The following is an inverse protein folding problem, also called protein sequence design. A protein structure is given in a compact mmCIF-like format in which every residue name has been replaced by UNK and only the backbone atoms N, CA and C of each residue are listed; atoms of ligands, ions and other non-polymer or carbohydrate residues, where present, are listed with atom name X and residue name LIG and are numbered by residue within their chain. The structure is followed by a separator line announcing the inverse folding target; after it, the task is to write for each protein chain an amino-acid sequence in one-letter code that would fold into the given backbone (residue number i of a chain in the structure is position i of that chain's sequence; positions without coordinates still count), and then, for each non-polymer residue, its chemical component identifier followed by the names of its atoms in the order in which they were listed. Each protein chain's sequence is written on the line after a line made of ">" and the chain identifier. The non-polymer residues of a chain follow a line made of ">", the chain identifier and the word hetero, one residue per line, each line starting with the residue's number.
data_IF_592529737144
#
_entry.id   IF_592529737144
#
_cell.length_a   1.000
_cell.length_b   1.000
_cell.length_c   1.000
_cell.angle_alpha   90.00
_cell.angle_beta   90.00
_cell.angle_gamma   90.00
#
_symmetry.space_group_name_H-M   'P 1'
#
loop_
_entity.id
_entity.type
_entity.pdbx_description
1 polymer ?
#
# COMPACT_ATOMS: atom_id res chain seq x y z
N UNK A 1 -14.66 -3.78 1.90
CA UNK A 1 -13.54 -4.60 2.55
C UNK A 1 -12.98 -4.85 3.62
N UNK A 2 -12.24 -5.30 4.02
CA UNK A 2 -11.83 -5.21 5.11
C UNK A 2 -10.05 -4.82 5.13
N UNK A 3 -9.54 -4.23 5.47
CA UNK A 3 -7.90 -3.56 5.78
C UNK A 3 -7.24 -3.17 6.58
N UNK A 4 -5.90 -4.12 6.53
CA UNK A 4 -5.20 -3.99 7.90
C UNK A 4 -5.08 -3.04 8.33
N UNK A 5 -5.73 -1.98 9.17
CA UNK A 5 -5.39 -1.08 9.40
C UNK A 5 -5.95 -0.55 10.51
N UNK A 6 -5.82 0.45 11.42
CA UNK A 6 -6.44 0.87 12.73
C UNK A 6 -6.29 2.17 12.82
N UNK A 7 -7.61 2.59 13.90
CA UNK A 7 -7.39 4.38 14.34
C UNK A 7 -5.76 5.10 14.61
N UNK A 8 -5.27 4.20 15.58
CA UNK A 8 -4.05 4.75 15.92
C UNK A 8 -2.93 4.74 14.98
N UNK A 9 -2.95 3.99 14.38
CA UNK A 9 -2.26 4.08 13.17
C UNK A 9 -2.48 5.16 12.15
N UNK A 10 -3.57 5.15 11.74
CA UNK A 10 -4.31 6.23 11.02
C UNK A 10 -4.33 7.61 11.60
N UNK A 11 -3.69 7.80 12.79
CA UNK A 11 -3.24 8.68 13.46
C UNK A 11 -2.21 8.99 13.82
N UNK A 12 -1.23 8.21 13.44
CA UNK A 12 0.09 8.10 13.67
C UNK A 12 0.56 8.02 15.36
N UNK A 13 -0.12 7.55 15.83
CA UNK A 13 -0.19 7.55 17.31
C UNK A 13 -0.16 6.26 17.78
N UNK A 14 0.49 5.97 19.25
CA UNK A 14 1.06 4.92 19.99
C UNK A 14 -0.98 4.85 20.58
N UNK A 15 -1.14 3.58 20.94
CA UNK A 15 -2.49 3.01 21.97
C UNK A 15 -2.46 3.65 22.81
N UNK A 16 -1.56 4.22 23.58
CA UNK A 16 -1.35 5.17 24.93
C UNK A 16 -1.54 6.63 24.80
N UNK A 17 -1.74 6.75 23.52
CA UNK A 17 -1.86 8.67 23.38
C UNK A 17 -2.71 9.37 24.31
N UNK A 18 -2.21 10.34 24.51
CA UNK A 18 -3.07 11.20 25.34
C UNK A 18 -4.13 12.03 24.34
N UNK A 19 -5.02 12.35 25.21
CA UNK A 19 -6.39 13.07 24.33
C UNK A 19 -6.13 14.64 23.92
N UNK A 20 -4.39 15.22 24.17
CA UNK A 20 -3.90 16.34 23.71
C UNK A 20 -3.21 15.56 22.49
N UNK A 21 -2.75 14.66 22.88
CA UNK A 21 -1.53 14.04 21.53
C UNK A 21 -2.51 13.67 20.19
N UNK A 22 -3.75 12.88 21.07
CA UNK A 22 -4.94 12.52 19.62
C UNK A 22 -5.19 14.06 18.88
N UNK A 23 -5.53 15.06 19.19
CA UNK A 23 -5.68 15.76 18.98
C UNK A 23 -4.69 17.07 17.81
N UNK A 24 -3.37 16.78 18.41
CA UNK A 24 -2.47 17.51 17.93
C UNK A 24 -1.96 16.57 16.45
N UNK A 25 -2.23 15.18 16.62
CA UNK A 25 -1.74 14.09 15.63
C UNK A 25 -3.05 14.63 14.19
N UNK A 26 -4.65 14.56 15.04
CA UNK A 26 -5.33 14.71 13.74
C UNK A 26 -5.34 16.14 13.38
N UNK A 27 -5.37 17.46 13.75
CA UNK A 27 -4.30 18.26 12.85
C UNK A 27 -3.64 18.66 12.19
N UNK A 28 -2.62 18.20 12.31
CA UNK A 28 -1.21 17.66 11.79
C UNK A 28 -1.26 16.59 10.23
N UNK A 29 -2.08 15.61 10.74
CA UNK A 29 -2.39 14.52 9.77
C UNK A 29 -3.44 14.94 8.70
N UNK A 30 -4.36 15.80 9.13
CA UNK A 30 -5.30 16.88 7.69
C UNK A 30 -4.27 17.93 7.76
N UNK A 31 -3.62 18.26 7.83
CA UNK A 31 -2.56 19.57 7.27
C UNK A 31 -1.72 18.59 6.45
N UNK A 32 -1.39 17.67 6.77
CA UNK A 32 -0.52 17.33 5.80
C UNK A 32 -1.00 16.32 4.42
N UNK A 33 -0.81 16.98 3.46
CA UNK A 33 -1.36 17.03 2.13
C UNK A 33 -0.49 15.72 1.29
N UNK A 34 -1.15 14.66 0.97
CA UNK A 34 -0.56 13.85 0.00
C UNK A 34 -0.16 14.76 -1.28
N UNK A 35 0.92 13.71 -2.04
CA UNK A 35 1.34 14.13 -3.47
C UNK A 35 0.15 14.89 -4.50
N UNK A 36 0.77 16.14 -5.23
CA UNK A 36 -0.17 16.89 -5.53
C UNK A 36 -1.13 16.15 -6.72
N UNK A 37 -0.55 15.34 -7.45
CA UNK A 37 -1.82 14.58 -8.70
C UNK A 37 -2.57 13.62 -8.35
N UNK A 38 -2.65 14.11 -7.09
CA UNK A 38 -4.09 13.43 -6.38
C UNK A 38 -5.27 14.34 -6.39
N UNK A 39 -6.90 13.33 -7.19
CA UNK A 39 -7.90 14.29 -7.08
C UNK A 39 -7.90 14.73 -5.58
N UNK A 40 -9.35 15.75 -5.65
CA UNK A 40 -9.82 16.26 -4.18
C UNK A 40 -10.81 15.58 -3.69
N UNK A 41 -11.28 14.78 -4.61
CA UNK A 41 -11.62 13.48 -3.72
C UNK A 41 -11.47 12.23 -2.97
N UNK A 42 -10.10 11.98 -3.84
CA UNK A 42 -8.90 11.24 -3.13
C UNK A 42 -8.51 12.09 -1.79
N UNK A 43 -8.20 12.97 -2.15
CA UNK A 43 -8.24 13.93 -0.77
C UNK A 43 -8.93 13.89 0.40
N UNK A 44 -10.31 13.82 0.18
CA UNK A 44 -11.45 14.18 0.97
C UNK A 44 -11.53 12.52 1.61
N UNK A 45 -11.53 11.53 1.04
CA UNK A 45 -11.53 10.34 1.04
C UNK A 45 -10.63 10.25 2.62
N UNK A 46 -9.64 10.30 2.03
CA UNK A 46 -8.26 10.36 2.96
C UNK A 46 -8.74 10.74 4.08
N UNK A 47 -9.13 12.60 4.06
CA UNK A 47 -9.35 13.06 5.23
C UNK A 47 -10.66 12.62 6.01
N UNK A 48 -11.37 11.75 5.44
CA UNK A 48 -12.80 11.51 6.15
C UNK A 48 -12.30 10.42 6.91
N UNK A 49 -11.50 9.31 6.76
CA UNK A 49 -10.88 8.43 7.31
C UNK A 49 -10.23 8.79 8.48
N UNK A 50 -9.35 10.06 8.40
CA UNK A 50 -8.98 10.74 9.73
C UNK A 50 -9.50 11.48 10.53
N UNK A 51 -10.79 12.06 10.17
CA UNK A 51 -11.93 12.45 10.98
C UNK A 51 -12.40 11.76 11.62
N UNK A 52 -13.00 10.06 11.07
CA UNK A 52 -13.51 8.97 11.59
C UNK A 52 -12.78 8.46 12.67
N UNK A 53 -11.44 8.07 12.47
CA UNK A 53 -10.42 7.72 13.96
C UNK A 53 -10.34 8.56 14.62
N UNK A 54 -10.15 9.80 14.62
CA UNK A 54 -10.41 10.90 15.80
C UNK A 54 -11.49 11.41 17.04
N UNK A 55 -12.59 10.82 15.77
CA UNK A 55 -14.16 10.84 16.32
C UNK A 55 -14.35 9.62 17.42
N UNK A 56 -13.39 8.47 16.73
CA UNK A 56 -14.13 7.20 17.60
C UNK A 56 -12.54 7.08 18.73
N UNK A 57 -11.43 7.95 18.80
CA UNK A 57 -10.69 7.66 19.85
C UNK A 57 -10.67 9.22 20.54
N UNK A 58 -11.30 10.15 20.09
CA UNK A 58 -11.81 11.17 20.84
C UNK A 58 -12.26 11.07 22.26
N UNK A 59 -13.87 10.47 22.21
CA UNK A 59 -14.54 9.61 22.85
C UNK A 59 -14.17 8.59 24.31
N UNK A 60 -14.37 8.79 25.66
CA UNK A 60 -13.30 7.95 26.00
C UNK A 60 -14.20 6.20 26.36
N UNK A 61 -15.96 6.51 26.16
CA UNK A 61 -16.63 5.69 26.29
C UNK A 61 -16.09 4.55 24.81
N UNK A 62 -16.02 5.23 23.54
CA UNK A 62 -16.29 4.85 22.15
C UNK A 62 -14.77 4.42 22.46
N UNK A 63 -13.64 5.05 22.27
CA UNK A 63 -11.87 4.29 22.80
C UNK A 63 -11.87 3.17 23.69
N UNK A 64 -12.55 3.29 24.38
CA UNK A 64 -12.74 1.75 25.48
C UNK A 64 -13.40 0.90 24.62
N UNK A 65 -14.34 1.43 23.95
CA UNK A 65 -15.11 -0.25 23.18
C UNK A 65 -14.38 -0.58 22.26
N UNK A 66 -13.75 0.34 21.62
CA UNK A 66 -12.68 -0.17 20.38
C UNK A 66 -11.69 -0.40 21.05
N UNK A 67 -10.97 -0.19 21.96
CA UNK A 67 -9.82 -0.41 22.54
C UNK A 67 -10.03 -2.42 23.21
N UNK A 68 -11.39 -2.61 23.68
CA UNK A 68 -11.36 -4.03 23.78
C UNK A 68 -12.01 -4.77 22.87
N UNK A 69 -12.50 -3.89 21.63
CA UNK A 69 -12.77 -5.69 20.48
C UNK A 69 -11.00 -5.35 20.28
N UNK A 70 -10.18 -4.85 19.81
CA UNK A 70 -9.04 -4.46 19.26
C UNK A 70 -8.22 -5.94 20.18
N UNK A 71 -8.24 -5.45 21.19
CA UNK A 71 -7.49 -6.60 22.32
C UNK A 71 -8.30 -7.60 22.11
N UNK A 72 -9.38 -8.30 21.84
CA UNK A 72 -10.56 -9.42 21.25
C UNK A 72 -9.80 -10.03 20.60
N UNK A 73 -9.42 -9.31 19.00
CA UNK A 73 -9.21 -10.24 18.46
C UNK A 73 -7.79 -10.32 18.23
N UNK A 74 -7.17 -9.58 19.06
CA UNK A 74 -5.76 -9.89 19.08
C UNK A 74 -5.53 -11.31 20.17
N UNK A 75 -6.34 -11.36 21.12
CA UNK A 75 -5.70 -12.56 21.94
C UNK A 75 -7.15 -13.85 20.96
N UNK A 76 -7.98 -13.47 20.33
CA UNK A 76 -8.93 -14.87 19.98
C UNK A 76 -7.85 -15.49 18.86
N UNK A 77 -6.81 -15.28 18.30
CA UNK A 77 -6.16 -15.69 17.12
C UNK A 77 -4.84 -16.78 18.12
N UNK A 78 -4.77 -16.18 19.40
CA UNK A 78 -4.00 -17.24 20.50
C UNK A 78 -5.16 -18.18 21.31
N UNK A 79 -5.14 -19.53 20.47
CA UNK A 79 -5.53 -20.76 21.24
C UNK A 79 -4.52 -20.89 22.31
N UNK A 80 -4.41 -20.49 23.50
CA UNK A 80 -4.10 -21.27 24.54
C UNK A 80 -3.93 -22.52 24.94
N UNK A 81 -3.20 -23.49 24.08
CA UNK A 81 -3.02 -24.88 24.14
C UNK A 81 -2.30 -25.29 23.02
N UNK A 82 -1.27 -25.19 22.43
CA UNK A 82 0.06 -25.63 21.61
C UNK A 82 1.49 -25.69 21.83
N UNK A 83 1.37 -26.38 23.38
CA UNK A 83 2.34 -26.75 24.01
C UNK A 83 2.78 -27.87 23.09
N UNK A 84 3.44 -28.21 21.93
CA UNK A 84 3.82 -29.65 22.10
C UNK A 84 3.14 -30.23 20.45
N UNK A 85 3.62 -30.17 19.13
CA UNK A 85 4.36 -31.07 18.04
C UNK A 85 4.95 -30.63 17.30
N UNK A 86 6.10 -30.96 17.28
CA UNK A 86 6.98 -30.78 15.82
C UNK A 86 6.58 -31.68 14.47
N UNK A 87 7.05 -31.41 14.10
CA UNK A 87 7.29 -31.69 12.52
C UNK A 87 6.50 -31.93 11.49
N UNK A 88 6.48 -31.01 10.23
CA UNK A 88 5.72 -30.94 9.16
C UNK A 88 6.32 -29.93 8.14
N UNK A 89 7.21 -29.42 7.86
CA UNK A 89 7.19 -28.02 6.98
C UNK A 89 6.86 -27.99 5.57
N UNK A 90 5.63 -27.17 5.91
CA UNK A 90 5.57 -26.26 4.33
C UNK A 90 5.56 -24.46 4.71
N UNK A 91 6.27 -23.97 4.03
CA UNK A 91 6.43 -22.60 3.85
C UNK A 91 4.96 -21.94 3.19
N UNK A 92 3.90 -21.24 4.26
CA UNK A 92 3.15 -20.67 4.38
C UNK A 92 3.68 -19.43 4.14
N UNK A 93 3.14 -18.95 2.62
CA UNK A 93 3.62 -17.72 2.42
C UNK A 93 3.46 -16.08 3.55
N UNK A 94 4.49 -15.32 3.60
CA UNK A 94 4.36 -14.46 4.41
C UNK A 94 3.24 -13.22 4.95
N UNK A 95 2.28 -13.47 4.22
CA UNK A 95 1.59 -12.23 3.68
C UNK A 95 0.46 -12.19 4.19
N UNK A 96 -0.22 -12.54 5.54
CA UNK A 96 -0.62 -12.17 7.24
C UNK A 96 -0.68 -12.54 8.17
N UNK A 97 -0.15 -11.45 8.56
CA UNK A 97 0.08 -11.39 9.64
C UNK A 97 -1.38 -11.34 10.47
N UNK A 98 -1.35 -12.54 11.59
CA UNK A 98 -2.68 -12.84 11.95
C UNK A 98 -2.98 -11.43 13.33
N UNK A 99 -1.65 -10.55 13.13
CA UNK A 99 -1.85 -9.86 14.33
C UNK A 99 -1.92 -8.43 13.87
N UNK A 100 -2.45 -7.72 13.01
CA UNK A 100 -2.49 -6.62 12.31
C UNK A 100 -4.34 -6.56 12.44
N UNK A 101 -4.50 -5.11 13.04
CA UNK A 101 -5.96 -5.03 13.58
C UNK A 101 -6.37 -4.35 12.37
N UNK A 102 -7.38 -4.50 11.81
CA UNK A 102 -8.07 -4.65 10.44
C UNK A 102 -9.38 -3.90 10.99
N UNK A 103 -9.61 -2.50 9.81
CA UNK A 103 -10.97 -1.96 9.80
C UNK A 103 -11.87 -2.05 8.45
N UNK A 104 -13.36 -1.98 8.84
CA UNK A 104 -13.69 -2.40 7.63
C UNK A 104 -14.15 -0.92 6.54
N UNK A 105 -13.84 -1.24 5.73
CA UNK A 105 -13.93 0.61 4.62
C UNK A 105 -14.45 0.33 3.19
N UNK A 106 -15.78 1.03 2.88
CA UNK A 106 -16.04 1.13 1.85
C UNK A 106 -15.65 1.32 0.71
N UNK A 107 -16.17 0.37 -0.44
CA UNK A 107 -14.69 0.56 -1.96
C UNK A 107 -14.61 1.99 -2.09
N UNK A 108 -16.05 2.82 -1.80
CA UNK A 108 -16.19 4.69 -2.37
C UNK A 108 -15.14 5.02 -1.63
N UNK A 109 -14.25 4.79 -0.25
CA UNK A 109 -13.54 5.28 0.31
C UNK A 109 -12.20 4.62 0.07
N UNK A 110 -12.22 3.56 -0.26
CA UNK A 110 -10.41 2.44 -0.65
C UNK A 110 -9.91 3.41 -0.74
N UNK A 111 -9.99 4.51 -1.73
CA UNK A 111 -8.39 5.62 -2.01
C UNK A 111 -8.33 5.73 -1.01
N UNK A 112 -8.69 6.15 -0.22
CA UNK A 112 -8.52 7.20 1.20
C UNK A 112 -7.23 6.25 1.93
N UNK A 113 -7.56 4.63 1.97
CA UNK A 113 -7.33 3.67 2.68
C UNK A 113 -6.34 3.29 1.99
N UNK A 114 -5.80 3.73 0.64
CA UNK A 114 -4.57 3.69 -0.05
C UNK A 114 -3.50 4.28 0.27
N UNK A 115 -4.08 5.85 0.05
CA UNK A 115 -3.00 6.68 0.42
C UNK A 115 -2.97 6.65 2.06
N UNK A 116 -3.57 6.35 2.97
CA UNK A 116 -2.15 6.04 4.83
C UNK A 116 -1.87 4.98 4.25
N UNK A 117 -2.10 3.97 3.64
CA UNK A 117 -1.26 2.84 3.83
C UNK A 117 0.10 3.16 2.91
N UNK A 118 -0.33 3.87 2.12
CA UNK A 118 0.96 4.73 1.24
C UNK A 118 2.00 5.64 2.30
N UNK A 119 1.57 6.42 3.00
CA UNK A 119 1.85 7.14 4.14
C UNK A 119 2.68 6.12 5.24
N UNK A 120 2.21 5.58 5.27
CA UNK A 120 2.35 4.59 6.71
C UNK A 120 3.63 3.50 5.93
N UNK A 121 4.22 3.24 4.64
CA UNK A 121 5.42 2.62 4.01
C UNK A 121 4.60 1.14 3.38
N UNK A 122 3.10 1.01 3.91
CA UNK A 122 2.89 -0.34 3.33
C UNK A 122 2.65 -0.38 2.15
N UNK A 123 3.35 -0.12 1.26
CA UNK A 123 3.42 -0.33 -0.24
C UNK A 123 2.87 -2.00 -0.59
N UNK A 124 3.43 -2.61 -0.59
CA UNK A 124 2.98 -4.46 -0.85
C UNK A 124 1.21 -4.45 -0.63
N UNK A 125 0.77 -3.76 0.50
CA UNK A 125 -0.40 -3.44 1.17
C UNK A 125 -1.62 -3.06 -0.34
N UNK A 126 -0.70 -2.20 -0.28
CA UNK A 126 -1.20 -0.92 -1.21
C UNK A 126 -1.31 -1.55 -2.67
N UNK A 127 -0.68 -2.53 -3.19
CA UNK A 127 -0.85 -3.10 -4.23
C UNK A 127 -1.42 -4.13 -4.20
N UNK A 128 -1.86 -5.14 -3.08
CA UNK A 128 -2.36 -5.93 -2.76
C UNK A 128 -4.25 -5.71 -3.18
N UNK A 129 -4.39 -4.57 -2.57
CA UNK A 129 -5.39 -3.90 -2.58
C UNK A 129 -5.78 -3.34 -3.83
N UNK A 130 -5.13 -2.38 -4.29
CA UNK A 130 -5.47 -2.06 -5.50
C UNK A 130 -5.42 -2.68 -6.89
N UNK A 131 -5.62 -4.10 -6.56
CA UNK A 131 -5.05 -5.06 -7.78
C UNK A 131 -6.92 -5.44 -7.96
N UNK A 132 -7.29 -5.59 -7.34
CA UNK A 132 -9.19 -5.57 -7.66
C UNK A 132 -10.01 -4.62 -7.85
N UNK A 133 -9.37 -3.49 -7.55
CA UNK A 133 -9.92 -2.42 -7.73
C UNK A 133 -9.81 -2.38 -9.31
N UNK A 134 -8.58 -1.95 -9.84
CA UNK A 134 -7.96 -1.80 -11.15
C UNK A 134 -8.72 -2.89 -12.10
N UNK A 135 -8.87 -4.61 -11.32
CA UNK A 135 -9.81 -5.26 -11.87
C UNK A 135 -10.85 -5.41 -12.36
N UNK A 136 -11.83 -4.35 -11.54
CA UNK A 136 -12.97 -4.37 -11.53
C UNK A 136 -13.34 -3.96 -12.91
N UNK A 137 -14.48 -4.34 -13.87
CA UNK A 137 -15.49 -3.51 -15.04
C UNK A 137 -15.27 -1.96 -14.84
N UNK A 138 -14.89 -1.11 -15.55
CA UNK A 138 -14.78 0.46 -15.81
C UNK A 138 -16.44 0.78 -16.16
N UNK A 139 -17.30 -0.29 -15.66
CA UNK A 139 -18.33 -0.32 -16.36
C UNK A 139 -19.28 1.17 -15.79
N UNK A 140 -19.67 1.40 -17.22
CA UNK A 140 -20.87 2.85 -17.14
C UNK A 140 -21.07 3.65 -15.59
N UNK A 141 -19.96 4.15 -15.45
CA UNK A 141 -20.45 5.46 -14.52
C UNK A 141 -20.38 6.98 -15.56
N UNK A 142 -19.99 6.89 -16.69
CA UNK A 142 -19.80 8.29 -17.41
C UNK A 142 -21.19 8.37 -18.62
N UNK A 143 -21.85 7.58 -18.33
CA UNK A 143 -23.39 7.49 -18.39
C UNK A 143 -24.69 8.22 -17.50
N UNK A 144 -24.29 8.00 -15.93
CA UNK A 144 -24.98 8.58 -15.00
C UNK A 144 -24.89 9.73 -14.54
N UNK A 145 -23.43 10.02 -14.49
CA UNK A 145 -22.93 10.89 -13.93
C UNK A 145 -23.66 12.87 -14.46
N UNK A 146 -24.23 13.02 -14.89
CA UNK A 146 -24.95 13.96 -15.36
C UNK A 146 -26.15 14.26 -14.33
N UNK A 147 -26.79 13.36 -13.19
CA UNK A 147 -27.83 13.91 -12.75
C UNK A 147 -27.27 13.30 -11.27
N UNK A 148 -26.14 13.54 -10.73
CA UNK A 148 -25.64 13.29 -8.91
C UNK A 148 -24.78 14.64 -8.62
N UNK A 149 -25.53 16.04 -8.14
CA UNK A 149 -24.69 16.69 -7.92
C UNK A 149 -24.46 16.07 -6.33
N UNK A 150 -22.93 16.15 -6.45
CA UNK A 150 -21.97 16.20 -5.06
C UNK A 150 -21.04 15.38 -4.88
N UNK A 151 -21.37 13.98 -5.60
CA UNK A 151 -20.24 12.76 -5.64
C UNK A 151 -19.45 13.14 -6.02
N UNK A 152 -18.08 14.06 -5.52
CA UNK A 152 -16.43 13.77 -6.06
C UNK A 152 -16.42 12.23 -6.52
N UNK A 153 -16.63 11.95 -7.62
CA UNK A 153 -15.53 10.67 -7.75
C UNK A 153 -14.52 10.43 -7.72
N UNK A 154 -14.18 9.64 -7.18
CA UNK A 154 -12.61 8.93 -7.07
C UNK A 154 -12.46 8.32 -8.43
N UNK A 155 -11.71 8.96 -8.68
CA UNK A 155 -11.03 8.48 -10.44
C UNK A 155 -10.21 7.56 -10.39
N UNK A 156 -10.44 6.39 -11.28
CA UNK A 156 -9.64 5.59 -11.51
C UNK A 156 -8.35 5.95 -11.44
N UNK A 157 -7.96 6.95 -12.09
CA UNK A 157 -6.62 7.62 -12.06
C UNK A 157 -6.00 7.78 -10.77
N UNK A 158 -6.67 8.14 -9.53
CA UNK A 158 -6.28 8.15 -8.40
C UNK A 158 -5.59 6.57 -8.00
N UNK A 159 -6.47 5.31 -7.85
CA UNK A 159 -6.08 4.35 -7.56
C UNK A 159 -4.86 3.86 -8.64
N UNK A 160 -4.55 4.10 -10.10
CA UNK A 160 -3.52 4.08 -10.81
C UNK A 160 -2.62 4.90 -10.01
N UNK A 161 -2.68 6.31 -9.77
CA UNK A 161 -1.82 6.32 -9.08
C UNK A 161 -0.82 6.08 -7.89
N UNK A 162 -2.04 5.83 -6.91
CA UNK A 162 -1.29 4.88 -5.65
C UNK A 162 -0.84 3.91 -6.04
N UNK A 163 -1.18 2.82 -7.35
CA UNK A 163 -0.46 2.00 -6.97
C UNK A 163 1.01 1.98 -8.19
N UNK A 164 1.05 2.78 -8.86
CA UNK A 164 2.03 3.14 -9.66
C UNK A 164 3.25 3.78 -8.42
N UNK A 165 2.95 4.95 -7.65
CA UNK A 165 3.58 5.20 -6.45
C UNK A 165 3.85 4.38 -5.44
N UNK A 166 3.23 3.40 -5.26
CA UNK A 166 3.62 2.60 -4.31
C UNK A 166 5.02 1.32 -4.95
N UNK A 167 4.61 0.69 -6.33
CA UNK A 167 5.52 0.08 -6.96
C UNK A 167 6.97 1.08 -7.17
N UNK A 168 6.70 2.61 -7.33
CA UNK A 168 8.30 3.24 -7.48
C UNK A 168 8.94 3.12 -5.92
N UNK A 169 8.13 3.19 -5.04
CA UNK A 169 8.98 3.58 -3.38
C UNK A 169 9.23 2.18 -2.98
N UNK A 170 8.54 1.32 -3.77
CA UNK A 170 8.80 -0.77 -3.05
C UNK A 170 10.02 -0.41 -4.07
N UNK A 171 10.30 -0.02 -5.35
CA UNK A 171 11.24 -0.48 -5.79
C UNK A 171 12.65 0.38 -5.25
N UNK A 172 12.50 1.36 -4.74
CA UNK A 172 13.64 1.99 -4.00
C UNK A 172 14.02 1.24 -2.56
N UNK A 173 13.09 1.07 -2.16
CA UNK A 173 13.07 0.17 -0.78
C UNK A 173 13.92 -1.19 -0.78
N UNK A 174 13.90 -1.90 -2.15
CA UNK A 174 14.68 -2.93 -2.66
C UNK A 174 15.71 -2.45 -3.17
N UNK A 175 15.84 -1.87 -3.12
CA UNK A 175 17.19 -1.31 -3.96
C UNK A 175 18.08 -1.07 -2.37
N UNK A 176 17.48 -0.27 -1.69
CA UNK A 176 18.05 0.10 -0.51
C UNK A 176 18.92 -1.19 0.41
N UNK A 177 17.84 -2.35 -0.20
CA UNK A 177 18.36 -3.57 0.60
C UNK A 177 19.38 -4.34 -0.43
N UNK A 178 19.78 -4.14 -1.51
CA UNK A 178 20.70 -4.93 -2.06
C UNK A 178 19.87 -5.71 -3.04
N UNK A 179 18.55 -5.86 -3.44
CA UNK A 179 18.14 -6.82 -3.93
C UNK A 179 17.64 -6.10 -4.96
N UNK A 180 18.45 -6.06 -5.84
CA UNK A 180 18.66 -5.38 -7.68
C UNK A 180 17.72 -5.62 -8.18
N UNK A 181 17.42 -7.34 -8.77
CA UNK A 181 16.59 -7.75 -9.47
C UNK A 181 15.28 -7.72 -9.06
N UNK A 182 14.76 -7.73 -7.27
CA UNK A 182 13.40 -7.24 -7.38
C UNK A 182 12.65 -6.10 -7.65
N UNK A 183 14.04 -4.84 -6.86
CA UNK A 183 13.72 -3.20 -7.35
C UNK A 183 13.62 -3.42 -8.71
N UNK A 184 14.10 -3.82 -9.75
CA UNK A 184 14.01 -3.61 -11.62
C UNK A 184 12.37 -4.17 -11.63
N UNK A 185 11.91 -5.34 -10.71
CA UNK A 185 10.84 -6.03 -11.29
C UNK A 185 9.68 -5.38 -10.53
N UNK A 186 9.65 -4.52 -9.68
CA UNK A 186 8.99 -3.88 -9.04
C UNK A 186 8.75 -2.57 -9.52
N UNK A 187 9.92 -2.06 -10.47
CA UNK A 187 9.81 -0.62 -11.16
C UNK A 187 9.22 -0.94 -12.39
N UNK A 188 9.75 -1.75 -13.48
CA UNK A 188 8.91 -2.49 -14.48
C UNK A 188 7.99 -2.74 -14.21
N UNK A 189 6.67 -3.38 -13.46
CA UNK A 189 5.75 -3.55 -13.28
C UNK A 189 4.82 -2.29 -12.99
N UNK A 190 5.29 -1.25 -12.25
CA UNK A 190 4.75 0.23 -12.08
C UNK A 190 4.83 1.32 -13.94
N UNK A 191 5.97 1.08 -14.42
CA UNK A 191 5.92 1.44 -16.02
C UNK A 191 5.28 0.42 -16.68
N UNK A 192 5.14 -0.97 -16.77
CA UNK A 192 3.43 -1.24 -17.46
C UNK A 192 2.68 -1.16 -17.19
N UNK A 193 2.03 -1.17 -16.09
CA UNK A 193 0.73 -0.35 -15.65
C UNK A 193 0.51 1.11 -15.86
N UNK A 194 1.58 2.11 -15.44
CA UNK A 194 1.57 3.75 -16.25
C UNK A 194 1.12 3.23 -18.03
N UNK A 195 1.73 2.36 -18.59
CA UNK A 195 1.56 2.16 -20.01
C UNK A 195 0.41 1.82 -20.33
N UNK A 196 -0.21 0.53 -19.68
CA UNK A 196 -1.33 -0.05 -19.50
C UNK A 196 -2.40 1.51 -19.97
N UNK A 197 -2.55 2.03 -18.82
CA UNK A 197 -3.24 3.25 -18.62
C UNK A 197 -2.94 4.04 -19.43
N UNK A 198 -2.02 4.40 -19.60
CA UNK A 198 -1.76 5.54 -20.57
C UNK A 198 -1.98 6.97 -19.72
N UNK A 199 -0.99 6.78 -18.40
CA UNK A 199 -1.26 7.90 -17.47
C UNK A 199 0.04 8.25 -16.78
N UNK A 200 0.51 9.57 -16.40
CA UNK A 200 1.67 9.77 -15.06
C UNK A 200 2.67 9.48 -16.19
N UNK A 201 2.79 10.13 -17.36
CA UNK A 201 4.39 10.02 -18.10
C UNK A 201 5.31 10.18 -17.12
N UNK A 202 5.15 11.52 -16.33
CA UNK A 202 6.39 11.63 -15.68
C UNK A 202 7.12 11.01 -14.44
N UNK A 203 5.98 10.20 -13.69
CA UNK A 203 6.64 9.07 -13.22
C UNK A 203 6.86 7.99 -13.42
N UNK A 204 6.75 7.54 -15.24
CA UNK A 204 6.80 6.48 -15.55
C UNK A 204 8.36 6.85 -16.14
N UNK A 205 8.65 8.15 -16.06
CA UNK A 205 10.09 8.39 -16.25
C UNK A 205 11.21 8.58 -15.25
N UNK A 206 10.32 8.94 -13.89
CA UNK A 206 11.27 8.76 -12.57
C UNK A 206 11.55 6.77 -12.43
N UNK A 207 10.23 6.23 -12.67
CA UNK A 207 10.99 4.77 -12.87
C UNK A 207 12.12 4.36 -13.73
N UNK A 208 12.10 5.23 -15.13
CA UNK A 208 12.92 4.75 -16.03
C UNK A 208 14.59 5.22 -15.84
N UNK A 209 14.45 6.29 -15.10
CA UNK A 209 15.55 6.93 -14.39
C UNK A 209 15.89 5.97 -13.58
N UNK A 210 15.59 5.20 -12.70
CA UNK A 210 15.56 4.53 -11.36
C UNK A 210 16.26 3.16 -11.94
N UNK A 211 15.71 2.49 -12.99
CA UNK A 211 15.90 1.39 -13.63
C UNK A 211 17.57 1.65 -14.31
N UNK A 212 17.57 2.85 -15.44
CA UNK A 212 18.87 2.91 -15.96
C UNK A 212 19.84 2.66 -14.83
N UNK A 213 19.94 3.70 -13.73
CA UNK A 213 20.96 3.62 -12.63
C UNK A 213 21.04 2.16 -11.91
N UNK A 214 19.96 1.31 -12.02
CA UNK A 214 19.67 0.28 -11.21
C UNK A 214 20.56 -1.02 -12.42
N UNK A 215 20.49 -0.80 -13.15
CA UNK A 215 20.99 -1.64 -14.25
C UNK A 215 22.21 -2.33 -14.48
N UNK A 216 23.67 -1.39 -14.17
CA UNK A 216 24.87 -2.17 -13.49
C UNK A 216 25.18 -3.09 -12.90
N UNK A 217 24.04 -2.93 -11.44
CA UNK A 217 23.90 -3.63 -10.22
C UNK A 217 23.02 -4.98 -10.60
N UNK A 218 22.10 -4.82 -11.10
CA UNK A 218 21.48 -6.14 -11.20
C UNK A 218 21.69 -7.14 -12.45
N UNK A 219 23.01 -6.52 -13.15
CA UNK A 219 23.88 -7.24 -14.06
C UNK A 219 24.24 -7.94 -13.60
N UNK A 220 25.17 -7.57 -12.27
CA UNK A 220 26.34 -8.22 -11.19
C UNK A 220 25.45 -9.11 -10.71
N UNK A 221 24.29 -8.49 -9.92
CA UNK A 221 23.55 -9.47 -9.10
C UNK A 221 23.28 -11.19 -9.77
N UNK A 222 22.42 -10.77 -11.39
CA UNK A 222 21.85 -11.98 -11.62
C UNK A 222 23.28 -12.75 -12.30
N UNK A 223 24.51 -12.33 -12.95
CA UNK A 223 25.61 -12.59 -12.94
C UNK A 223 26.46 -13.67 -11.94
N UNK A 224 26.14 -13.21 -10.56
CA UNK A 224 26.73 -13.46 -9.31
C UNK A 224 26.02 -14.91 -9.04
N UNK A 225 24.55 -15.47 -9.53
CA UNK A 225 24.07 -16.60 -9.20
C UNK A 225 25.11 -17.93 -9.71
N UNK A 226 23.91 -18.83 -8.72
CA UNK A 226 24.99 -20.29 -9.01
C UNK A 226 24.66 -20.60 -10.05
N UNK A 227 25.27 -21.28 -10.92
CA UNK A 227 24.98 -22.05 -12.33
C UNK A 227 24.16 -22.77 -12.62
N UNK A 228 23.19 -23.18 -11.37
CA UNK A 228 21.69 -23.97 -11.33
C UNK A 228 20.78 -23.09 -12.00
N UNK A 229 21.24 -21.46 -11.77
CA UNK A 229 19.87 -20.87 -11.81
C UNK A 229 20.77 -19.74 -13.21
N UNK A 230 20.63 -20.87 -14.09
CA UNK A 230 20.94 -20.27 -15.58
C UNK A 230 20.13 -19.63 -16.69
N UNK A 231 18.42 -19.36 -16.13
CA UNK A 231 17.83 -18.19 -16.83
C UNK A 231 18.24 -17.47 -16.31
N UNK A 232 18.47 -16.84 -14.53
CA UNK A 232 18.36 -15.73 -14.36
C UNK A 232 20.06 -15.22 -14.98
N UNK A 233 21.11 -16.19 -15.13
CA UNK A 233 22.16 -15.58 -15.42
C UNK A 233 22.40 -15.65 -16.56
N UNK A 234 21.71 -16.08 -17.78
CA UNK A 234 21.43 -15.69 -19.39
C UNK A 234 20.46 -14.58 -19.18
N UNK A 235 19.35 -14.14 -18.45
CA UNK A 235 19.00 -12.38 -18.27
C UNK A 235 19.75 -11.56 -18.10
N UNK A 236 20.60 -11.92 -17.15
CA UNK A 236 22.04 -10.69 -16.59
C UNK A 236 23.36 -10.70 -17.56
N UNK A 237 23.47 -11.50 -18.64
CA UNK A 237 24.20 -11.85 -20.11
C UNK A 237 23.33 -10.92 -20.90
N UNK A 238 22.14 -11.32 -20.77
CA UNK A 238 21.07 -10.39 -22.03
C UNK A 238 21.13 -8.96 -21.46
N UNK A 239 21.01 -8.47 -20.39
CA UNK A 239 21.19 -6.73 -19.77
C UNK A 239 22.08 -6.54 -20.21
N UNK A 240 23.58 -7.41 -20.21
CA UNK A 240 24.96 -7.15 -20.45
C UNK A 240 25.21 -5.97 -21.98
N UNK A 241 24.22 -7.11 -22.79
CA UNK A 241 24.57 -7.18 -24.25
C UNK A 241 24.13 -5.73 -25.01
N UNK A 242 22.79 -5.79 -24.02
CA UNK A 242 21.35 -4.72 -24.38
C UNK A 242 22.52 -3.28 -23.25
N UNK A 243 23.28 -3.07 -22.75
CA UNK A 243 24.04 -1.93 -22.56
C UNK A 243 24.90 -1.21 -23.47
#
# INVERSE_FOLDING_TARGET
>A
MLIPLDYYRILGVPIQATAERLQEAHRDRVRQMPRREYSEGAIEKRKQLIDEAFEVLRDPQERTRYDANFLAKTYELEPLGAIGRENGATPRSPTSNPQTPSIEIDDDRAIGALLLLQELGEYELVLKLARPLLAGPSTDREADAENRPGSVEVDRSDIVLAAASAYLELGREQWQQNQYEKAASSLEAGQALLLRESLFPNLRGDMQADLNKLRPYRILELLALPEEQSVNRQRGLQLLRDM
#
